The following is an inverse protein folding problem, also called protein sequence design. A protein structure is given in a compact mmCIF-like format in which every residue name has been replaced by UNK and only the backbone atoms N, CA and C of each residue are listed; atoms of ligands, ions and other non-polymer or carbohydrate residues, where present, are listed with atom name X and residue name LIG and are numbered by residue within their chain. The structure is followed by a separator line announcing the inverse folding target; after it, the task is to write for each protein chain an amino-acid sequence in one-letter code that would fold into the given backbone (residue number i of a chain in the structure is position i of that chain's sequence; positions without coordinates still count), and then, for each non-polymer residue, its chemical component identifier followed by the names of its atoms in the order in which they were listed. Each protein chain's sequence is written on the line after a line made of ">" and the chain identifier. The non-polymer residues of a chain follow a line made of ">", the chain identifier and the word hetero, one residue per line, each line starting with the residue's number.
data_IF_338259476785
#
_entry.id   IF_338259476785
#
_cell.length_a   1.000
_cell.length_b   1.000
_cell.length_c   1.000
_cell.angle_alpha   90.00
_cell.angle_beta   90.00
_cell.angle_gamma   90.00
#
_symmetry.space_group_name_H-M   'P 1'
#
loop_
_entity.id
_entity.type
_entity.pdbx_description
1 polymer ?
#
# COMPACT_ATOMS: atom_id res chain seq x y z
N UNK A 1 -40.58 -36.41 -49.83
CA UNK A 1 -42.31 -36.12 -49.90
C UNK A 1 -42.81 -36.61 -48.67
N UNK A 2 -43.49 -35.89 -47.50
CA UNK A 2 -44.15 -35.88 -46.77
C UNK A 2 -44.99 -34.60 -46.29
N UNK A 3 -46.28 -34.60 -46.94
CA UNK A 3 -47.54 -33.38 -46.75
C UNK A 3 -48.14 -33.07 -45.05
N UNK A 4 -48.53 -32.19 -45.23
CA UNK A 4 -49.15 -31.47 -43.55
C UNK A 4 -50.34 -31.69 -43.35
N UNK A 5 -50.88 -31.72 -42.33
CA UNK A 5 -52.00 -31.36 -41.81
C UNK A 5 -52.31 -30.56 -40.83
N UNK A 6 -53.37 -29.51 -40.53
CA UNK A 6 -53.53 -28.97 -39.46
C UNK A 6 -54.29 -29.66 -38.70
N UNK A 7 -54.49 -29.78 -37.28
CA UNK A 7 -55.95 -29.22 -36.34
C UNK A 7 -55.46 -28.53 -35.08
N UNK A 8 -56.39 -27.59 -35.39
CA UNK A 8 -57.10 -26.37 -34.62
C UNK A 8 -57.13 -26.87 -32.92
N UNK A 9 -56.88 -26.25 -32.20
CA UNK A 9 -57.92 -26.35 -31.01
C UNK A 9 -57.78 -25.23 -29.90
N UNK A 10 -58.81 -24.65 -29.68
CA UNK A 10 -59.00 -23.11 -29.27
C UNK A 10 -59.73 -23.88 -27.93
N UNK A 11 -58.00 -23.11 -26.84
CA UNK A 11 -58.59 -23.30 -24.98
C UNK A 11 -59.06 -21.76 -24.94
N UNK A 12 -60.20 -21.40 -24.11
CA UNK A 12 -60.16 -20.48 -23.55
C UNK A 12 -60.41 -20.58 -21.98
N UNK A 13 -59.30 -19.49 -21.55
CA UNK A 13 -58.97 -19.41 -20.29
C UNK A 13 -59.95 -18.51 -19.58
N UNK A 14 -60.15 -19.01 -17.78
CA UNK A 14 -60.88 -18.33 -17.18
C UNK A 14 -60.80 -16.69 -16.55
N UNK A 15 -60.98 -15.67 -16.79
CA UNK A 15 -61.16 -14.19 -16.46
C UNK A 15 -61.02 -14.39 -14.68
N UNK A 16 -59.99 -13.48 -14.38
CA UNK A 16 -59.55 -13.31 -13.08
C UNK A 16 -59.86 -11.81 -12.40
N UNK A 17 -60.96 -11.25 -11.47
CA UNK A 17 -60.93 -10.62 -11.01
C UNK A 17 -60.35 -9.27 -10.51
N UNK A 18 -60.69 -8.04 -10.84
CA UNK A 18 -59.61 -7.12 -10.39
C UNK A 18 -59.53 -6.72 -8.55
N UNK A 19 -58.34 -6.22 -8.90
CA UNK A 19 -57.27 -6.11 -7.67
C UNK A 19 -57.82 -4.80 -7.34
N UNK A 20 -58.53 -4.67 -6.11
CA UNK A 20 -58.76 -3.29 -4.99
C UNK A 20 -57.32 -2.69 -4.99
N UNK A 21 -56.83 -1.71 -4.96
CA UNK A 21 -55.62 -1.12 -4.18
C UNK A 21 -56.03 -0.79 -2.73
N UNK A 22 -55.09 -1.16 -2.05
CA UNK A 22 -55.29 -0.89 -0.15
C UNK A 22 -54.57 0.47 -0.69
N UNK A 23 -55.24 1.75 0.54
CA UNK A 23 -54.29 2.56 0.61
C UNK A 23 -53.37 2.77 1.71
N UNK A 24 -53.56 1.92 2.21
CA UNK A 24 -52.19 2.10 3.99
C UNK A 24 -50.77 1.12 3.45
N UNK A 25 -50.54 0.98 2.55
CA UNK A 25 -49.19 0.62 2.29
C UNK A 25 -48.17 1.76 2.17
N UNK A 26 -46.97 1.44 3.42
CA UNK A 26 -45.94 3.05 3.04
C UNK A 26 -45.29 2.83 1.91
N UNK A 27 -44.91 3.90 1.74
CA UNK A 27 -44.59 4.46 0.57
C UNK A 27 -42.52 4.40 0.70
N UNK A 28 -42.51 3.37 -0.10
CA UNK A 28 -41.04 3.56 -0.22
C UNK A 28 -40.33 4.89 -0.35
N UNK A 29 -39.02 4.94 0.56
CA UNK A 29 -38.63 6.06 -0.15
C UNK A 29 -37.71 6.59 -1.52
N UNK A 30 -37.44 7.51 -2.45
CA UNK A 30 -36.53 7.27 -3.35
C UNK A 30 -35.50 7.06 -3.67
N UNK A 31 -35.11 6.47 -4.50
CA UNK A 31 -33.22 6.69 -4.70
C UNK A 31 -32.53 7.35 -4.05
N UNK A 32 -32.73 8.78 -4.17
CA UNK A 32 -31.97 9.83 -4.03
C UNK A 32 -31.93 9.75 -2.52
N UNK A 33 -32.72 9.38 -1.53
CA UNK A 33 -32.60 9.83 -0.54
C UNK A 33 -31.50 8.06 0.34
N UNK A 34 -31.80 6.94 -0.66
CA UNK A 34 -30.87 6.02 0.13
C UNK A 34 -29.36 5.95 -0.43
N UNK A 35 -29.09 6.75 -1.11
CA UNK A 35 -27.81 7.58 -1.40
C UNK A 35 -27.43 8.23 -1.13
N UNK A 36 -27.68 9.34 -0.15
CA UNK A 36 -27.37 10.10 1.05
C UNK A 36 -26.80 9.62 2.01
N UNK A 37 -27.56 8.52 2.02
CA UNK A 37 -27.29 7.75 3.70
C UNK A 37 -26.55 7.22 3.33
N UNK A 38 -25.81 6.43 2.38
CA UNK A 38 -24.50 5.55 2.27
C UNK A 38 -23.48 6.55 2.00
N UNK A 39 -23.58 7.55 1.54
CA UNK A 39 -22.10 8.93 1.36
C UNK A 39 -22.17 9.53 2.59
N UNK A 40 -23.16 9.39 3.47
CA UNK A 40 -22.65 10.29 5.04
C UNK A 40 -22.22 8.83 5.72
N UNK A 41 -22.40 7.65 5.51
CA UNK A 41 -21.69 6.43 6.40
C UNK A 41 -20.22 6.44 5.88
N UNK A 42 -20.09 6.57 4.56
CA UNK A 42 -18.56 6.31 3.79
C UNK A 42 -17.90 7.86 4.42
N UNK A 43 -18.34 9.16 3.97
CA UNK A 43 -17.63 10.13 4.85
C UNK A 43 -17.45 9.85 6.14
N UNK A 44 -18.21 9.56 7.48
CA UNK A 44 -17.89 9.27 8.46
C UNK A 44 -16.70 8.08 8.75
N UNK A 45 -16.79 7.27 7.87
CA UNK A 45 -15.82 6.07 7.74
C UNK A 45 -13.97 6.65 7.34
N UNK A 46 -14.44 7.68 6.22
CA UNK A 46 -12.93 8.16 5.99
C UNK A 46 -12.65 8.72 7.04
N UNK A 47 -13.73 10.10 7.44
CA UNK A 47 -13.24 11.02 9.02
C UNK A 47 -12.37 10.49 9.70
N UNK A 48 -12.60 9.13 10.35
CA UNK A 48 -12.51 8.55 11.44
C UNK A 48 -10.92 8.02 11.09
N UNK A 49 -10.46 7.64 10.04
CA UNK A 49 -9.21 6.35 9.44
C UNK A 49 -7.70 7.89 9.32
N UNK A 50 -8.20 9.28 9.40
CA UNK A 50 -7.76 10.21 9.26
C UNK A 50 -7.02 11.01 10.44
N UNK A 51 -7.54 10.43 11.39
CA UNK A 51 -7.25 11.06 13.04
C UNK A 51 -6.83 9.99 14.13
N UNK A 52 -6.06 9.79 14.48
CA UNK A 52 -6.01 8.32 15.74
C UNK A 52 -5.50 9.25 16.91
N UNK A 53 -5.94 10.25 17.26
CA UNK A 53 -5.97 11.12 18.40
C UNK A 53 -6.72 11.69 19.18
N UNK A 54 -7.93 10.80 19.77
CA UNK A 54 -8.55 11.57 21.05
C UNK A 54 -9.37 10.45 21.13
N UNK A 55 -9.50 8.93 22.15
CA UNK A 55 -10.13 8.39 22.24
C UNK A 55 -11.06 9.16 23.60
N UNK A 56 -11.82 9.87 23.31
CA UNK A 56 -13.28 10.18 24.77
C UNK A 56 -14.26 10.37 23.99
N UNK A 57 -14.18 10.56 22.64
CA UNK A 57 -15.84 11.06 21.75
C UNK A 57 -16.71 9.83 21.51
N UNK A 58 -15.63 8.87 20.81
CA UNK A 58 -16.77 7.39 20.07
C UNK A 58 -18.17 7.23 21.35
N UNK A 59 -18.14 7.21 22.43
CA UNK A 59 -18.95 6.06 23.14
C UNK A 59 -20.10 7.11 23.14
N UNK A 60 -20.40 8.24 22.95
CA UNK A 60 -21.94 9.23 23.06
C UNK A 60 -23.05 8.55 21.62
N UNK A 61 -21.87 8.33 20.56
CA UNK A 61 -22.85 8.42 19.52
C UNK A 61 -23.36 6.78 19.40
N UNK A 62 -23.28 5.97 19.49
CA UNK A 62 -23.63 4.70 19.37
C UNK A 62 -24.96 4.30 20.57
N UNK A 63 -25.27 5.10 21.30
CA UNK A 63 -26.23 4.89 22.34
C UNK A 63 -27.33 5.01 21.84
N UNK A 64 -27.51 5.83 20.51
CA UNK A 64 -28.66 6.97 19.86
C UNK A 64 -29.75 5.95 18.11
N UNK A 65 -28.87 4.61 18.55
CA UNK A 65 -29.50 3.99 17.04
C UNK A 65 -29.74 2.78 17.47
N UNK A 66 -30.75 2.19 18.60
CA UNK A 66 -31.61 0.95 18.89
C UNK A 66 -33.07 1.34 18.86
N UNK A 67 -33.76 0.99 18.22
CA UNK A 67 -34.97 0.69 18.27
C UNK A 67 -36.38 1.38 18.98
N UNK A 68 -37.19 1.70 18.16
CA UNK A 68 -38.50 1.80 18.49
C UNK A 68 -39.56 0.93 17.80
N UNK A 69 -40.13 -0.12 18.47
CA UNK A 69 -41.40 -1.20 18.35
C UNK A 69 -42.09 -1.39 19.36
N UNK A 70 -43.18 -0.84 19.78
CA UNK A 70 -43.99 -1.10 20.65
C UNK A 70 -44.55 -0.43 21.78
N UNK A 71 -45.92 0.58 21.46
CA UNK A 71 -46.27 1.29 22.56
C UNK A 71 -47.34 0.38 23.55
N UNK A 72 -47.53 0.72 24.94
CA UNK A 72 -48.83 1.35 25.35
C UNK A 72 -48.64 1.94 26.25
N UNK A 73 -49.22 3.04 26.41
CA UNK A 73 -50.71 3.66 27.26
C UNK A 73 -49.85 4.18 28.68
N UNK A 74 -49.75 5.41 29.54
CA UNK A 74 -50.77 5.99 30.33
C UNK A 74 -50.75 7.61 30.47
N UNK A 75 -51.79 7.85 30.65
CA UNK A 75 -52.13 9.33 30.91
C UNK A 75 -50.94 9.99 31.72
N UNK A 76 -50.04 11.68 31.97
CA UNK A 76 -51.68 12.45 32.44
C UNK A 76 -50.56 13.86 32.53
N UNK A 77 -51.36 14.85 32.15
CA UNK A 77 -51.27 16.62 31.93
C UNK A 77 -49.91 17.07 32.83
N UNK A 78 -49.86 18.45 32.86
CA UNK A 78 -49.15 19.42 31.95
C UNK A 78 -48.37 20.78 32.88
N UNK A 79 -48.14 21.46 32.34
CA UNK A 79 -47.59 22.90 32.04
C UNK A 79 -45.75 23.26 32.77
N UNK A 80 -44.75 24.49 32.45
CA UNK A 80 -45.00 25.27 32.45
C UNK A 80 -44.42 26.22 31.24
N UNK A 81 -44.75 27.64 31.37
CA UNK A 81 -44.34 28.55 29.93
C UNK A 81 -43.46 29.48 30.61
N UNK A 82 -42.17 29.71 30.01
CA UNK A 82 -42.27 31.07 29.59
C UNK A 82 -41.09 31.22 28.67
N UNK A 83 -40.87 31.71 27.67
CA UNK A 83 -39.82 33.24 27.16
C UNK A 83 -40.41 34.17 28.15
N UNK A 84 -38.76 35.16 27.48
CA UNK A 84 -38.91 36.05 25.94
C UNK A 84 -37.73 36.03 25.96
N UNK A 85 -37.86 36.64 24.22
CA UNK A 85 -36.91 36.78 23.52
C UNK A 85 -35.35 37.73 24.11
N UNK A 86 -34.28 37.74 23.38
CA UNK A 86 -34.02 39.41 22.29
C UNK A 86 -33.02 38.86 21.54
N UNK A 87 -32.60 39.34 20.26
CA UNK A 87 -32.09 39.55 19.24
C UNK A 87 -30.80 39.61 19.51
N UNK A 88 -29.40 39.21 19.12
CA UNK A 88 -28.30 40.16 18.32
C UNK A 88 -27.58 39.19 17.23
N UNK A 89 -27.11 40.11 15.56
CA UNK A 89 -26.69 39.29 14.71
C UNK A 89 -24.77 39.46 14.89
N UNK A 90 -23.96 38.88 13.71
CA UNK A 90 -23.29 39.30 12.76
C UNK A 90 -22.00 37.66 13.20
N UNK A 91 -21.74 38.01 11.86
CA UNK A 91 -20.28 37.79 11.06
C UNK A 91 -19.71 36.53 11.19
N UNK A 92 -19.11 36.03 10.01
CA UNK A 92 -18.55 35.02 9.43
C UNK A 92 -16.73 35.92 9.71
N UNK A 93 -16.51 34.86 10.39
CA UNK A 93 -14.73 35.01 10.57
C UNK A 93 -13.93 33.53 9.85
N UNK A 94 -13.30 33.66 8.92
CA UNK A 94 -12.46 32.70 8.63
C UNK A 94 -10.88 33.01 9.25
N UNK A 95 -10.46 31.72 10.02
CA UNK A 95 -9.19 31.29 10.33
C UNK A 95 -8.05 30.81 9.87
N UNK A 96 -7.28 31.35 9.52
CA UNK A 96 -5.76 30.36 8.47
C UNK A 96 -5.38 30.51 9.48
N UNK A 97 -4.66 28.81 9.40
CA UNK A 97 -3.34 28.48 10.94
C UNK A 97 -1.89 28.24 9.91
N UNK A 98 -0.95 29.64 10.24
CA UNK A 98 0.10 29.86 10.01
C UNK A 98 0.77 28.92 11.29
N UNK A 99 1.61 28.00 11.07
CA UNK A 99 2.40 28.08 12.03
C UNK A 99 3.91 28.24 11.93
N UNK A 100 4.41 28.89 13.24
CA UNK A 100 5.39 29.28 13.47
C UNK A 100 6.40 28.30 14.11
N UNK A 101 7.82 27.89 13.61
CA UNK A 101 8.99 27.68 14.18
C UNK A 101 9.86 28.65 14.66
N UNK A 102 9.98 28.21 16.17
CA UNK A 102 11.92 28.88 17.03
C UNK A 102 13.04 28.44 16.40
N UNK A 103 13.82 29.52 16.49
CA UNK A 103 15.04 28.92 15.75
C UNK A 103 16.08 29.26 17.06
N UNK A 104 16.64 28.44 17.59
CA UNK A 104 18.26 28.08 18.26
C UNK A 104 19.70 27.89 17.69
N UNK A 105 19.88 28.92 17.34
CA UNK A 105 21.58 29.68 17.05
C UNK A 105 22.41 29.52 18.65
N UNK A 106 24.04 28.87 18.48
CA UNK A 106 24.99 29.12 17.77
C UNK A 106 26.00 28.18 18.27
N UNK A 107 27.13 27.90 17.22
CA UNK A 107 28.24 28.21 17.30
C UNK A 107 29.35 27.25 16.75
N UNK A 108 29.86 27.87 15.06
CA UNK A 108 31.04 28.33 15.18
C UNK A 108 32.08 27.63 15.84
N UNK A 109 33.39 26.87 14.81
CA UNK A 109 34.05 28.21 14.29
C UNK A 109 34.98 27.54 13.22
N UNK A 110 35.31 27.74 11.34
CA UNK A 110 36.17 27.89 10.49
C UNK A 110 37.76 27.59 10.83
N UNK A 111 38.91 27.12 10.74
CA UNK A 111 39.13 27.47 9.43
C UNK A 111 40.48 26.53 9.25
N UNK A 112 40.74 26.42 7.84
CA UNK A 112 42.05 25.69 7.27
C UNK A 112 43.61 26.33 7.49
N UNK A 113 44.26 24.99 6.99
CA UNK A 113 45.19 25.32 6.23
C UNK A 113 46.82 24.96 7.00
N UNK A 114 47.38 24.06 6.51
CA UNK A 114 49.42 24.26 6.56
C UNK A 114 49.57 23.11 7.00
N UNK A 115 50.79 21.93 6.03
CA UNK A 115 52.35 22.18 6.03
C UNK A 115 52.89 21.70 7.20
N UNK A 116 53.73 20.38 7.14
CA UNK A 116 54.78 19.94 7.35
C UNK A 116 55.57 20.40 8.61
N UNK A 117 56.88 19.56 8.86
CA UNK A 117 56.96 18.59 10.24
C UNK A 117 58.55 19.16 10.86
N UNK A 118 58.64 19.12 11.94
CA UNK A 118 60.09 19.29 12.84
C UNK A 118 59.80 18.92 13.96
N UNK A 119 60.99 18.08 14.39
CA UNK A 119 61.50 17.15 15.54
C UNK A 119 62.03 18.30 16.22
N UNK A 120 62.27 18.47 17.80
CA UNK A 120 62.99 18.34 18.83
C UNK A 120 62.67 17.47 20.04
N UNK A 121 64.12 16.76 20.42
CA UNK A 121 64.28 16.10 22.09
C UNK A 121 63.78 17.00 23.03
N UNK A 122 63.48 17.04 24.19
CA UNK A 122 64.02 16.81 25.32
C UNK A 122 64.53 15.87 25.76
N UNK A 123 65.22 16.08 26.63
CA UNK A 123 66.56 14.77 27.42
C UNK A 123 66.80 15.12 29.20
N UNK A 124 67.20 14.06 29.72
CA UNK A 124 67.65 13.52 30.97
C UNK A 124 66.76 13.43 32.15
N UNK A 125 66.77 12.75 33.44
CA UNK A 125 67.91 12.36 33.92
C UNK A 125 67.46 10.86 34.45
N UNK A 126 68.02 9.98 34.56
CA UNK A 126 69.16 9.09 35.71
C UNK A 126 68.53 9.57 37.15
N UNK A 127 68.82 7.94 38.04
CA UNK A 127 69.40 7.04 38.31
C UNK A 127 69.12 6.52 39.51
N UNK A 128 69.17 5.45 40.12
CA UNK A 128 69.46 4.47 40.91
C UNK A 128 69.46 2.92 41.03
N UNK A 129 70.74 2.51 41.26
CA UNK A 129 70.80 1.31 41.62
C UNK A 129 70.34 0.31 42.39
N UNK A 130 70.22 -1.59 42.51
CA UNK A 130 71.10 -1.85 43.61
C UNK A 130 70.39 -3.32 43.81
N UNK A 131 71.08 -4.32 43.85
CA UNK A 131 70.86 -5.60 44.07
C UNK A 131 70.35 -6.94 43.39
N UNK A 132 70.46 -7.81 42.83
CA UNK A 132 70.92 -9.15 43.23
C UNK A 132 69.72 -9.93 43.17
N UNK A 133 69.65 -10.93 42.29
CA UNK A 133 69.03 -12.51 42.13
C UNK A 133 68.60 -12.85 40.99
N UNK A 134 69.64 -13.93 40.75
CA UNK A 134 69.57 -14.75 39.67
C UNK A 134 68.73 -15.70 39.87
N UNK A 135 67.50 -15.88 39.00
CA UNK A 135 66.97 -17.47 39.04
C UNK A 135 66.32 -17.17 37.32
N UNK A 136 67.85 -17.80 36.84
CA UNK A 136 67.13 -18.35 35.52
C UNK A 136 66.00 -19.41 35.26
N UNK A 137 64.83 -19.33 34.02
CA UNK A 137 64.08 -19.91 33.87
C UNK A 137 63.94 -19.81 32.29
N UNK A 138 64.85 -20.82 31.65
CA UNK A 138 64.94 -21.01 30.64
C UNK A 138 64.01 -21.73 30.11
N UNK A 139 62.72 -21.45 29.59
CA UNK A 139 62.05 -21.99 28.63
C UNK A 139 62.00 -22.09 27.33
N UNK A 140 62.83 -22.54 26.60
CA UNK A 140 62.78 -22.32 25.21
C UNK A 140 61.40 -22.36 24.12
N UNK A 141 61.30 -21.34 24.11
CA UNK A 141 60.59 -21.10 21.97
C UNK A 141 59.65 -20.46 21.68
N UNK A 142 60.78 -18.93 21.98
CA UNK A 142 60.27 -18.22 20.81
C UNK A 142 59.69 -18.92 19.08
N UNK A 143 59.14 -19.90 18.80
CA UNK A 143 58.16 -19.87 18.10
C UNK A 143 58.83 -18.21 17.08
N UNK A 144 59.75 -18.30 16.13
CA UNK A 144 59.22 -17.59 15.11
C UNK A 144 58.86 -18.58 14.04
N UNK A 145 57.56 -18.21 14.27
CA UNK A 145 56.48 -18.14 13.07
C UNK A 145 56.62 -17.45 12.14
N UNK A 146 57.80 -18.10 10.96
CA UNK A 146 57.66 -17.12 10.00
C UNK A 146 56.48 -16.14 9.54
N UNK A 147 56.60 -14.93 9.41
CA UNK A 147 55.54 -14.29 8.96
C UNK A 147 54.83 -14.73 7.80
N UNK A 148 54.31 -15.75 7.49
CA UNK A 148 53.32 -16.37 6.52
C UNK A 148 52.12 -15.66 6.05
N UNK A 149 52.23 -14.20 6.07
CA UNK A 149 50.80 -13.43 5.34
C UNK A 149 50.10 -14.51 4.97
N UNK A 150 49.42 -15.31 6.19
CA UNK A 150 47.92 -15.98 5.71
C UNK A 150 46.50 -15.09 6.02
N UNK A 151 46.36 -14.68 4.46
CA UNK A 151 44.93 -13.70 4.58
C UNK A 151 43.65 -14.12 5.40
N UNK A 152 43.88 -15.85 4.54
CA UNK A 152 42.10 -16.61 4.43
C UNK A 152 42.49 -17.86 5.25
N UNK A 153 41.71 -18.57 6.37
CA UNK A 153 42.31 -19.93 6.67
C UNK A 153 40.64 -20.55 7.03
N UNK A 154 40.37 -21.33 5.50
CA UNK A 154 39.07 -21.76 5.54
C UNK A 154 38.09 -22.28 6.43
N UNK A 155 39.21 -23.65 6.87
CA UNK A 155 38.69 -24.22 7.57
C UNK A 155 38.58 -23.55 9.07
N UNK A 156 39.60 -22.53 9.54
CA UNK A 156 39.06 -22.15 10.65
C UNK A 156 37.97 -21.43 10.61
N UNK A 157 37.94 -20.16 9.76
CA UNK A 157 36.56 -19.51 9.35
C UNK A 157 35.34 -20.03 9.62
N UNK A 158 35.29 -20.88 9.22
CA UNK A 158 34.23 -22.34 8.42
C UNK A 158 33.46 -22.41 9.81
N UNK A 159 34.66 -22.96 10.24
CA UNK A 159 33.87 -23.75 11.59
C UNK A 159 32.56 -22.88 12.71
N UNK A 160 32.86 -21.54 12.81
CA UNK A 160 31.87 -20.70 13.20
C UNK A 160 30.28 -21.16 12.34
N UNK A 161 30.63 -21.20 10.89
CA UNK A 161 29.56 -21.44 9.70
C UNK A 161 28.72 -22.66 10.26
N UNK A 162 30.03 -23.89 10.06
CA UNK A 162 29.09 -25.06 10.53
C UNK A 162 28.45 -25.70 11.53
N UNK A 163 28.99 -24.98 12.65
CA UNK A 163 28.17 -25.36 13.93
C UNK A 163 27.04 -24.30 13.64
N UNK A 164 26.80 -23.32 13.05
CA UNK A 164 25.29 -22.42 13.13
C UNK A 164 24.46 -23.29 12.01
N UNK A 165 24.57 -24.21 10.87
CA UNK A 165 23.79 -24.88 10.36
C UNK A 165 22.76 -25.65 11.37
N UNK A 166 21.16 -25.00 10.66
CA UNK A 166 20.32 -25.14 11.23
C UNK A 166 20.19 -26.93 11.75
N UNK A 167 20.23 -27.36 12.80
CA UNK A 167 19.66 -29.32 12.67
C UNK A 167 17.75 -29.27 12.45
N UNK A 168 17.34 -28.28 12.72
CA UNK A 168 15.66 -28.53 13.08
C UNK A 168 15.10 -28.63 11.32
N UNK A 169 14.12 -29.58 11.11
CA UNK A 169 13.74 -29.51 10.18
C UNK A 169 12.86 -28.16 9.70
N UNK A 170 12.25 -27.64 10.33
CA UNK A 170 11.51 -26.24 10.08
C UNK A 170 12.82 -24.82 10.22
N UNK A 171 13.73 -25.34 10.10
CA UNK A 171 14.71 -23.78 10.00
C UNK A 171 15.43 -23.36 8.70
N UNK A 172 15.65 -22.74 8.30
CA UNK A 172 15.84 -22.67 6.85
C UNK A 172 17.66 -22.67 7.09
N UNK A 173 17.88 -23.71 5.81
CA UNK A 173 19.40 -23.71 5.89
C UNK A 173 20.27 -22.64 5.12
N UNK A 174 19.23 -21.53 4.24
CA UNK A 174 19.72 -20.69 3.25
C UNK A 174 19.64 -19.68 4.15
N UNK A 175 19.18 -18.96 4.88
CA UNK A 175 18.63 -17.46 5.49
C UNK A 175 19.88 -17.01 5.87
N UNK A 176 20.58 -15.91 5.87
CA UNK A 176 21.97 -15.55 6.35
C UNK A 176 21.54 -14.09 5.90
N UNK A 177 22.14 -13.13 7.31
CA UNK A 177 21.83 -11.77 7.63
C UNK A 177 20.25 -11.20 6.90
N UNK A 178 19.07 -11.60 7.18
CA UNK A 178 17.68 -11.63 6.49
C UNK A 178 17.36 -11.63 7.91
N UNK A 179 17.02 -9.92 8.07
CA UNK A 179 16.23 -9.91 9.71
C UNK A 179 14.44 -10.43 9.27
N UNK A 180 13.87 -10.34 10.54
CA UNK A 180 12.58 -10.79 10.58
C UNK A 180 11.43 -9.16 10.05
N UNK A 181 12.45 -8.19 9.98
CA UNK A 181 11.67 -6.70 9.47
C UNK A 181 11.85 -6.69 8.17
N UNK A 182 12.71 -7.35 7.36
CA UNK A 182 12.97 -7.70 6.07
C UNK A 182 12.40 -8.74 5.49
N UNK A 183 11.64 -9.91 6.03
CA UNK A 183 11.15 -10.93 5.81
C UNK A 183 9.78 -10.44 5.75
N UNK A 184 9.33 -9.57 7.08
CA UNK A 184 7.94 -8.92 7.07
C UNK A 184 7.24 -8.26 6.07
N UNK A 185 8.75 -7.63 6.04
CA UNK A 185 8.22 -6.07 4.77
C UNK A 185 8.02 -6.85 3.09
N UNK A 186 8.73 -7.88 2.84
CA UNK A 186 8.91 -8.51 1.57
C UNK A 186 7.26 -9.03 1.75
N UNK A 187 6.66 -9.79 2.58
CA UNK A 187 5.66 -10.60 2.79
C UNK A 187 4.22 -9.45 2.51
N UNK A 188 4.39 -7.85 3.24
CA UNK A 188 3.61 -6.64 3.08
C UNK A 188 3.66 -6.11 1.45
N UNK A 189 4.30 -6.12 0.46
CA UNK A 189 4.70 -6.22 -0.39
C UNK A 189 4.23 -7.24 -1.45
N UNK A 190 4.35 -8.44 -1.51
CA UNK A 190 3.72 -9.34 -1.78
C UNK A 190 2.33 -9.20 -1.89
N UNK A 191 1.68 -8.62 -0.77
CA UNK A 191 0.42 -8.52 -0.54
C UNK A 191 -0.38 -6.89 -1.10
N UNK A 192 0.81 -6.21 -1.23
CA UNK A 192 0.01 -4.72 -2.05
C UNK A 192 0.38 -5.32 -3.58
N UNK A 193 1.08 -6.03 -4.10
CA UNK A 193 0.94 -6.51 -5.42
C UNK A 193 0.36 -7.35 -5.91
N UNK A 194 -0.64 -8.39 -5.51
CA UNK A 194 -1.31 -9.12 -5.30
C UNK A 194 -2.57 -8.21 -5.49
N UNK A 195 -2.72 -7.10 -4.17
CA UNK A 195 -4.11 -6.22 -4.36
C UNK A 195 -4.09 -5.51 -5.95
N UNK A 196 -3.09 -4.76 -6.46
CA UNK A 196 -2.67 -4.19 -7.25
C UNK A 196 -3.20 -5.55 -8.41
N UNK A 197 -3.23 -6.42 -8.91
CA UNK A 197 -3.28 -7.40 -9.68
C UNK A 197 -4.85 -7.63 -9.84
N UNK A 198 -5.46 -7.88 -8.03
CA UNK A 198 -6.89 -7.67 -8.47
C UNK A 198 -8.16 -6.54 -8.41
N UNK A 199 -6.65 -5.62 -8.28
CA UNK A 199 -8.01 -4.10 -8.88
C UNK A 199 -7.89 -4.44 -10.42
N UNK A 200 -6.56 -4.45 -11.35
CA UNK A 200 -6.76 -4.20 -12.46
C UNK A 200 -7.54 -5.42 -13.15
N UNK A 201 -8.03 -6.49 -12.55
CA UNK A 201 -8.49 -7.82 -12.94
C UNK A 201 -10.10 -6.68 -12.82
N UNK A 202 -10.62 -6.28 -11.71
CA UNK A 202 -11.73 -5.16 -11.60
C UNK A 202 -12.21 -4.70 -12.80
N UNK A 203 -11.04 -3.54 -12.93
CA UNK A 203 -10.91 -2.93 -14.12
C UNK A 203 -11.52 -3.81 -15.17
N UNK A 204 -10.69 -4.80 -15.15
CA UNK A 204 -10.84 -5.61 -16.97
C UNK A 204 -12.11 -6.19 -17.08
N UNK A 205 -12.67 -6.75 -15.99
CA UNK A 205 -14.06 -6.97 -15.87
C UNK A 205 -15.01 -6.02 -16.54
N UNK A 206 -14.88 -4.75 -15.84
CA UNK A 206 -15.95 -3.60 -15.72
C UNK A 206 -15.80 -3.33 -17.56
N UNK A 207 -14.28 -2.76 -17.94
CA UNK A 207 -14.52 -2.91 -19.75
C UNK A 207 -14.29 -3.87 -20.58
N UNK A 208 -14.72 -4.94 -19.88
CA UNK A 208 -15.16 -5.97 -20.80
C UNK A 208 -16.51 -6.30 -20.77
N UNK A 209 -17.69 -5.54 -20.78
CA UNK A 209 -18.94 -5.58 -20.98
C UNK A 209 -19.21 -5.25 -21.59
N UNK A 210 -20.03 -5.68 -22.26
CA UNK A 210 -21.03 -4.89 -24.01
C UNK A 210 -21.49 -4.08 -24.27
N UNK A 211 -21.82 -3.04 -23.12
CA UNK A 211 -22.54 -1.84 -22.68
C UNK A 211 -21.52 -0.33 -22.36
N UNK A 212 -19.90 -1.34 -22.22
CA UNK A 212 -18.89 -0.25 -22.18
C UNK A 212 -18.10 -0.57 -23.97
N UNK A 213 -17.86 -2.06 -23.53
CA UNK A 213 -16.95 -1.97 -25.08
C UNK A 213 -16.27 -1.33 -25.59
N UNK A 214 -14.94 -0.83 -24.68
CA UNK A 214 -14.12 -0.53 -24.58
C UNK A 214 -12.78 -1.39 -24.69
N UNK A 215 -12.25 -2.64 -25.93
CA UNK A 215 -11.92 -3.86 -26.04
C UNK A 215 -10.07 -3.40 -25.70
N UNK A 216 -9.83 -2.40 -25.92
CA UNK A 216 -8.50 -2.04 -26.09
C UNK A 216 -7.33 -1.55 -24.57
N UNK A 217 -8.83 -1.11 -23.89
CA UNK A 217 -8.74 -1.10 -22.30
C UNK A 217 -8.68 -1.92 -21.45
N UNK A 218 -9.80 -2.73 -21.58
CA UNK A 218 -9.80 -4.34 -20.99
C UNK A 218 -8.56 -5.11 -21.28
N UNK A 219 -8.23 -5.28 -22.39
CA UNK A 219 -7.12 -5.83 -22.84
C UNK A 219 -6.06 -5.32 -22.05
N UNK A 220 -5.80 -4.10 -21.90
CA UNK A 220 -4.44 -3.63 -21.05
C UNK A 220 -4.17 -3.52 -19.49
N UNK A 221 -6.26 -3.60 -19.09
CA UNK A 221 -6.19 -3.71 -17.68
C UNK A 221 -5.80 -5.58 -17.06
N UNK A 222 -6.12 -6.43 -18.34
CA UNK A 222 -5.80 -7.73 -18.02
C UNK A 222 -4.85 -8.12 -17.89
N UNK A 223 -3.58 -7.49 -18.83
CA UNK A 223 -2.10 -7.61 -19.24
C UNK A 223 -1.75 -7.09 -17.56
N UNK A 224 -2.22 -5.88 -17.23
CA UNK A 224 -1.44 -5.59 -16.03
C UNK A 224 -1.65 -6.11 -14.72
N UNK A 225 -3.34 -6.55 -15.19
CA UNK A 225 -3.10 -8.02 -13.75
C UNK A 225 -2.51 -9.18 -13.77
N UNK A 226 -2.56 -9.57 -15.00
CA UNK A 226 -1.88 -10.30 -15.23
C UNK A 226 0.17 -10.27 -14.65
N UNK A 227 0.69 -9.08 -15.53
CA UNK A 227 1.76 -8.46 -14.96
C UNK A 227 2.08 -7.84 -12.95
N UNK A 228 1.49 -7.53 -12.64
CA UNK A 228 1.29 -7.60 -11.39
C UNK A 228 1.06 -8.65 -10.22
N UNK A 229 0.20 -10.07 -10.85
CA UNK A 229 0.96 -10.82 -10.41
C UNK A 229 2.66 -12.35 -10.44
N UNK A 230 2.82 -11.30 -11.60
CA UNK A 230 3.95 -11.75 -11.30
C UNK A 230 5.30 -10.87 -10.91
N UNK A 231 4.79 -9.93 -10.41
CA UNK A 231 5.55 -8.94 -9.51
C UNK A 231 5.34 -9.60 -8.21
N UNK A 232 4.33 -9.89 -7.62
CA UNK A 232 3.86 -10.90 -6.54
C UNK A 232 4.84 -11.94 -6.58
N UNK A 233 4.57 -12.93 -7.53
CA UNK A 233 5.37 -14.23 -7.10
C UNK A 233 6.87 -13.81 -7.40
N UNK A 234 7.80 -13.50 -8.26
CA UNK A 234 8.96 -12.75 -7.95
C UNK A 234 9.59 -12.17 -6.58
N UNK A 235 8.40 -11.67 -5.99
CA UNK A 235 8.70 -11.37 -4.37
C UNK A 235 8.33 -12.41 -3.96
N UNK A 236 7.78 -13.71 -4.18
CA UNK A 236 7.53 -14.98 -3.20
C UNK A 236 9.01 -15.53 -3.53
N UNK A 237 9.51 -15.82 -4.82
CA UNK A 237 10.42 -16.47 -4.97
C UNK A 237 11.90 -16.07 -4.41
N UNK A 238 11.73 -14.45 -4.20
CA UNK A 238 12.94 -13.73 -3.68
C UNK A 238 13.19 -14.51 -2.12
N UNK A 239 11.84 -14.23 -1.65
CA UNK A 239 11.58 -14.44 -0.18
C UNK A 239 11.89 -15.73 0.54
N UNK A 240 11.77 -16.78 -0.57
CA UNK A 240 12.36 -18.29 -0.54
C UNK A 240 13.49 -18.19 -1.12
N UNK A 241 14.15 -17.29 -1.16
CA UNK A 241 15.59 -17.66 -1.96
C UNK A 241 16.53 -17.51 -0.78
N UNK A 242 15.85 -15.94 -0.02
CA UNK A 242 16.80 -15.41 0.99
C UNK A 242 16.32 -16.45 2.11
N UNK A 243 15.61 -17.31 2.21
CA UNK A 243 15.60 -18.38 3.17
C UNK A 243 14.24 -17.78 4.39
N UNK A 244 13.58 -16.64 4.03
CA UNK A 244 12.43 -16.16 4.60
C UNK A 244 10.89 -17.06 4.16
N UNK A 245 9.75 -16.69 4.63
CA UNK A 245 8.82 -17.97 4.49
C UNK A 245 7.41 -16.70 4.31
N UNK A 246 7.09 -17.12 2.98
CA UNK A 246 5.99 -16.59 2.49
C UNK A 246 4.56 -16.85 2.87
N UNK A 247 4.16 -15.58 3.42
CA UNK A 247 2.94 -15.52 4.25
C UNK A 247 1.82 -14.48 3.26
N UNK A 248 1.27 -15.18 2.49
CA UNK A 248 -0.10 -14.67 2.06
C UNK A 248 -1.40 -13.92 2.52
N UNK A 249 -1.78 -12.88 2.69
CA UNK A 249 -2.70 -12.32 3.55
C UNK A 249 -4.20 -11.88 2.62
N UNK A 250 -4.84 -11.70 2.68
CA UNK A 250 -6.42 -11.11 2.85
C UNK A 250 -6.26 -9.97 2.08
N UNK A 251 -6.58 -9.83 0.84
CA UNK A 251 -7.21 -9.05 0.02
C UNK A 251 -8.67 -8.10 0.21
N UNK A 252 -8.93 -7.13 -0.07
CA UNK A 252 -9.85 -6.50 -0.07
C UNK A 252 -11.06 -6.67 -1.40
N UNK A 253 -11.99 -6.89 -1.26
CA UNK A 253 -13.16 -5.93 -2.37
C UNK A 253 -12.51 -5.31 -2.86
N UNK A 254 -12.35 -5.62 -4.24
CA UNK A 254 -11.99 -3.96 -5.40
C UNK A 254 -13.42 -3.34 -5.84
N UNK A 255 -13.17 -1.98 -6.32
CA UNK A 255 -14.49 -1.45 -6.80
C UNK A 255 -14.76 -2.18 -8.11
N UNK A 256 -16.02 -2.33 -8.60
CA UNK A 256 -16.57 -3.05 -9.54
C UNK A 256 -17.46 -2.28 -10.48
N UNK A 257 -17.31 -0.79 -10.30
CA UNK A 257 -17.90 0.52 -10.75
C UNK A 257 -16.83 1.47 -11.23
N UNK A 258 -16.82 2.00 -12.54
CA UNK A 258 -15.72 2.76 -12.69
C UNK A 258 -16.20 3.69 -13.46
N UNK A 259 -17.90 4.00 -13.76
CA UNK A 259 -18.25 5.04 -14.57
C UNK A 259 -18.00 6.44 -13.79
N UNK A 260 -18.13 7.66 -14.49
CA UNK A 260 -17.58 8.69 -14.33
C UNK A 260 -18.48 9.99 -14.99
N UNK A 261 -19.39 10.37 -14.48
CA UNK A 261 -19.79 11.52 -15.29
C UNK A 261 -18.88 12.81 -16.38
N UNK A 262 -18.65 13.44 -14.94
CA UNK A 262 -17.51 14.19 -15.80
C UNK A 262 -16.16 14.16 -16.19
N UNK A 263 -15.09 12.72 -16.10
CA UNK A 263 -14.12 12.33 -17.03
C UNK A 263 -14.91 11.64 -17.98
N UNK A 264 -15.73 10.77 -17.70
CA UNK A 264 -15.79 9.30 -18.43
C UNK A 264 -15.27 8.37 -18.07
N UNK A 265 -15.58 7.15 -18.03
CA UNK A 265 -14.94 5.64 -17.92
C UNK A 265 -13.39 5.47 -17.99
N UNK A 266 -13.19 5.71 -19.25
CA UNK A 266 -11.97 5.50 -19.74
C UNK A 266 -10.73 6.64 -19.11
N UNK A 267 -11.20 7.86 -18.99
CA UNK A 267 -9.95 8.62 -18.31
C UNK A 267 -9.69 8.68 -16.82
N UNK A 268 -11.40 8.31 -16.37
CA UNK A 268 -11.57 7.69 -14.62
C UNK A 268 -10.33 6.63 -14.17
N UNK A 269 -10.35 5.67 -14.94
CA UNK A 269 -9.62 4.60 -14.72
C UNK A 269 -8.43 5.03 -15.39
N UNK A 270 -8.19 5.33 -15.86
CA UNK A 270 -6.31 5.45 -16.06
C UNK A 270 -5.88 6.57 -15.18
N UNK A 271 -6.21 7.52 -14.79
CA UNK A 271 -6.15 8.23 -13.70
C UNK A 271 -5.99 7.28 -12.54
N UNK A 272 -6.82 6.60 -12.16
CA UNK A 272 -6.88 5.50 -11.03
C UNK A 272 -5.85 4.78 -10.96
N UNK A 273 -5.53 4.02 -12.35
CA UNK A 273 -4.39 3.65 -12.85
C UNK A 273 -3.00 4.21 -12.26
N UNK A 274 -2.94 4.78 -12.76
CA UNK A 274 -1.71 6.45 -12.35
C UNK A 274 -1.89 6.46 -10.97
N UNK A 275 -2.32 6.78 -10.28
CA UNK A 275 -2.57 6.78 -8.63
C UNK A 275 -2.04 5.36 -8.08
N UNK A 276 -2.40 4.62 -8.64
CA UNK A 276 -2.34 3.39 -8.13
C UNK A 276 -0.81 2.53 -7.93
N UNK A 277 -0.47 3.17 -9.60
CA UNK A 277 1.16 2.87 -9.76
C UNK A 277 1.89 4.05 -8.85
N UNK A 278 1.54 5.26 -8.55
CA UNK A 278 2.57 6.04 -7.91
C UNK A 278 2.32 5.47 -6.02
N UNK A 279 1.59 4.75 -5.85
CA UNK A 279 1.06 4.30 -4.65
C UNK A 279 2.07 3.10 -4.46
N UNK A 280 2.17 2.56 -5.60
CA UNK A 280 2.79 1.20 -5.54
C UNK A 280 4.65 1.09 -5.35
N UNK A 281 4.48 2.00 -5.90
CA UNK A 281 6.17 3.16 -6.23
C UNK A 281 6.58 3.67 -4.52
N UNK A 282 5.49 4.41 -3.93
CA UNK A 282 5.71 4.88 -2.33
C UNK A 282 6.01 2.91 -1.68
N UNK A 283 5.57 2.32 -1.72
CA UNK A 283 5.44 1.28 -0.93
C UNK A 283 6.77 0.57 -1.45
N UNK A 284 7.46 0.62 -2.76
CA UNK A 284 8.42 0.00 -2.90
C UNK A 284 9.78 1.03 -2.81
N UNK A 285 9.31 2.08 -2.65
CA UNK A 285 10.73 3.11 -2.21
C UNK A 285 10.54 2.96 -0.12
N UNK A 286 9.72 2.87 0.41
CA UNK A 286 9.66 2.43 1.92
C UNK A 286 10.62 0.61 1.88
N UNK A 287 10.26 0.38 1.52
CA UNK A 287 10.65 -1.34 1.37
C UNK A 287 12.05 -1.17 1.03
N UNK A 288 12.84 -0.24 0.10
CA UNK A 288 13.78 -0.43 -0.44
C UNK A 288 15.18 0.22 1.16
N UNK A 289 14.12 1.67 1.27
CA UNK A 289 14.41 2.03 2.74
C UNK A 289 14.84 1.32 3.55
N UNK A 290 14.02 0.70 4.15
CA UNK A 290 13.97 -0.31 5.09
C UNK A 290 14.79 -1.38 5.14
N UNK A 291 15.19 -1.88 3.25
CA UNK A 291 16.31 -2.77 3.13
C UNK A 291 17.68 -1.85 3.70
N UNK A 292 17.92 -0.62 3.59
CA UNK A 292 19.02 -0.27 3.66
C UNK A 292 19.39 0.22 5.23
N UNK A 293 17.93 0.43 5.65
CA UNK A 293 18.09 0.46 7.56
C UNK A 293 18.72 -0.83 7.99
N UNK A 294 18.21 -1.53 7.56
CA UNK A 294 18.28 -3.19 8.50
C UNK A 294 19.55 -3.78 7.18
N UNK A 295 20.94 -2.90 6.81
CA UNK A 295 22.24 -3.16 6.04
C UNK A 295 21.98 -4.63 5.29
N UNK A 296 20.61 -4.62 4.52
CA UNK A 296 20.57 -5.82 3.63
C UNK A 296 21.07 -5.28 2.29
N UNK A 297 22.05 -5.30 1.53
CA UNK A 297 22.60 -4.36 0.55
C UNK A 297 22.45 -5.04 -0.93
N UNK A 298 21.81 -6.23 -0.42
CA UNK A 298 21.45 -7.65 -1.82
C UNK A 298 19.35 -7.16 -1.76
N UNK A 299 18.83 -7.16 -0.76
CA UNK A 299 17.75 -6.73 -0.55
C UNK A 299 17.34 -5.61 -1.49
N UNK A 300 18.30 -4.32 -1.58
CA UNK A 300 18.26 -2.68 -1.59
C UNK A 300 18.67 -3.31 -2.92
N UNK A 301 19.61 -3.54 -3.55
CA UNK A 301 20.00 -3.88 -5.17
C UNK A 301 18.92 -4.95 -6.12
N UNK A 302 18.24 -5.58 -5.43
CA UNK A 302 17.33 -6.37 -6.00
C UNK A 302 15.91 -5.35 -6.43
N UNK A 303 15.23 -4.93 -4.97
CA UNK A 303 14.79 -3.63 -5.22
C UNK A 303 14.98 -2.49 -6.46
N UNK A 304 16.01 -2.14 -6.53
CA UNK A 304 16.50 -1.11 -7.49
C UNK A 304 15.83 -1.83 -8.98
N UNK A 305 16.49 -3.08 -9.39
CA UNK A 305 17.43 -3.34 -10.19
C UNK A 305 15.87 -4.50 -10.97
N UNK A 306 15.16 -4.69 -10.02
CA UNK A 306 13.93 -5.71 -10.91
C UNK A 306 12.15 -4.67 -10.35
N UNK A 307 12.18 -3.53 -9.65
CA UNK A 307 11.22 -2.69 -9.45
C UNK A 307 10.96 -1.61 -9.83
N UNK A 308 12.09 -0.71 -8.99
CA UNK A 308 11.84 0.96 -9.06
C UNK A 308 12.50 1.28 -10.46
N UNK A 309 13.17 0.58 -11.36
CA UNK A 309 13.49 1.07 -12.81
C UNK A 309 12.27 0.68 -13.30
N UNK A 310 11.32 -0.70 -13.72
CA UNK A 310 10.15 -0.89 -14.38
C UNK A 310 8.76 -0.10 -13.87
N UNK A 311 8.80 0.19 -12.69
CA UNK A 311 7.83 1.23 -11.96
C UNK A 311 7.89 2.71 -12.26
N UNK A 312 9.18 3.23 -12.55
CA UNK A 312 8.78 4.27 -13.12
C UNK A 312 8.75 4.92 -14.56
N UNK A 313 9.19 3.18 -15.55
CA UNK A 313 8.27 3.38 -16.97
C UNK A 313 6.75 2.83 -16.77
N UNK A 314 6.39 2.44 -15.90
CA UNK A 314 5.39 2.10 -16.05
C UNK A 314 3.99 3.65 -15.89
N UNK A 315 4.66 4.14 -14.46
CA UNK A 315 4.30 5.51 -14.48
C UNK A 315 4.44 6.12 -15.66
N UNK A 316 5.47 6.66 -16.60
CA UNK A 316 5.45 7.10 -17.70
C UNK A 316 4.53 6.52 -18.37
N UNK A 317 4.36 5.47 -18.66
CA UNK A 317 3.27 4.85 -20.01
C UNK A 317 2.09 5.46 -19.50
N UNK A 318 1.33 4.87 -18.27
CA UNK A 318 0.12 5.42 -17.98
C UNK A 318 0.16 7.00 -17.83
N UNK A 319 1.01 7.62 -17.67
CA UNK A 319 0.62 9.39 -17.62
C UNK A 319 0.79 9.59 -19.09
N UNK A 320 1.47 9.40 -20.01
CA UNK A 320 0.87 9.47 -21.42
C UNK A 320 -0.69 9.14 -21.75
N UNK A 321 -0.83 7.84 -21.44
CA UNK A 321 -2.48 7.61 -21.66
C UNK A 321 -3.01 8.85 -20.99
N UNK A 322 -3.24 9.21 -19.66
CA UNK A 322 -3.98 10.16 -18.82
C UNK A 322 -3.69 11.64 -20.31
N UNK A 323 -2.40 11.81 -20.67
CA UNK A 323 -2.44 12.81 -21.53
C UNK A 323 -3.20 12.60 -22.61
N UNK A 324 -3.14 11.81 -23.26
CA UNK A 324 -3.78 11.79 -24.59
C UNK A 324 -4.64 11.16 -24.57
N UNK A 325 -5.88 11.00 -23.76
CA UNK A 325 -6.97 10.95 -23.28
C UNK A 325 -8.12 11.89 -22.90
N UNK A 326 -7.38 13.31 -22.42
CA UNK A 326 -7.16 14.22 -22.02
C UNK A 326 -7.51 15.34 -22.99
N UNK A 327 -6.35 15.23 -24.07
CA UNK A 327 -6.47 15.45 -25.36
C UNK A 327 -7.45 15.38 -26.39
N UNK A 328 -7.73 14.03 -26.54
CA UNK A 328 -8.68 13.22 -27.40
C UNK A 328 -10.29 13.79 -26.98
N UNK A 329 -10.69 14.20 -25.88
CA UNK A 329 -12.05 13.81 -24.98
C UNK A 329 -12.98 12.92 -25.46
N UNK A 330 -13.74 13.08 -24.80
CA UNK A 330 -15.20 12.04 -24.78
C UNK A 330 -15.49 11.33 -25.95
N UNK A 331 -16.34 10.09 -26.26
CA UNK A 331 -16.68 9.68 -27.24
C UNK A 331 -16.31 8.93 -28.17
N UNK A 332 -15.50 9.94 -29.45
CA UNK A 332 -15.46 9.49 -30.75
C UNK A 332 -13.35 9.27 -30.34
N UNK A 333 -13.02 10.32 -29.71
CA UNK A 333 -11.71 10.38 -29.27
C UNK A 333 -11.40 9.02 -28.52
N UNK A 334 -12.02 9.07 -27.27
CA UNK A 334 -11.70 7.51 -26.21
C UNK A 334 -11.56 6.27 -27.27
N UNK A 335 -12.82 6.29 -27.81
CA UNK A 335 -13.11 4.99 -28.69
C UNK A 335 -11.98 4.90 -29.49
N UNK A 336 -10.98 5.82 -30.06
CA UNK A 336 -10.04 5.85 -31.18
C UNK A 336 -8.65 5.46 -30.13
N UNK A 337 -8.74 5.90 -29.61
CA UNK A 337 -7.59 5.80 -28.13
C UNK A 337 -7.41 4.52 -27.86
N UNK A 338 -8.88 3.54 -27.79
CA UNK A 338 -9.28 2.27 -27.23
C UNK A 338 -9.02 1.62 -28.77
N UNK A 339 -8.96 1.69 -29.25
CA UNK A 339 -8.34 1.19 -31.19
C UNK A 339 -7.05 1.26 -30.79
N UNK A 340 -6.23 2.19 -30.93
CA UNK A 340 -4.87 2.24 -30.72
C UNK A 340 -4.63 1.32 -29.44
N UNK A 341 -4.70 1.24 -28.60
CA UNK A 341 -4.67 0.57 -27.53
C UNK A 341 -4.65 -0.69 -27.66
N UNK A 342 -5.77 -0.99 -28.27
CA UNK A 342 -6.10 -2.54 -28.48
C UNK A 342 -4.81 -3.36 -29.70
N UNK A 343 -4.99 -2.55 -30.57
CA UNK A 343 -3.50 -2.89 -31.78
C UNK A 343 -2.20 -2.74 -31.12
N UNK A 344 -1.80 -2.27 -30.05
CA UNK A 344 -0.22 -1.88 -29.58
C UNK A 344 -0.20 -3.29 -28.86
N UNK A 345 -0.94 -3.86 -28.42
CA UNK A 345 -0.53 -5.36 -27.88
C UNK A 345 -0.52 -6.67 -28.92
N UNK A 346 -0.13 -6.02 -30.48
CA UNK A 346 -0.31 -7.28 -31.65
C UNK A 346 0.81 -6.89 -32.34
N UNK A 347 1.82 -6.17 -31.74
CA UNK A 347 3.27 -5.83 -32.83
C UNK A 347 4.44 -6.13 -31.88
#
# INVERSE_FOLDING_TARGET
>A
MVNPELVTGTMSFPHAPPTEINPNRPRVPSSTARNLFFHLADLISLYAILQPSSNYAIVTVLKSLHFHSLSPTLSTMPLITSSPSSSCSITSQTTSFRLCFSPSIISALKNSGGSGPSSVRVSKRNNAAVHGGSMSFASTKAHSRSIVDVVFEPFEEVKKELLLVPTYPHDSLARQKYTDQCEKAINDQINVEYTVSYVYHAMYAYFSRDNVALNGIAKFFKDSSDEERQHAEKLMEYQNKRGGKVKLKSMLLPLSEFDNEEKGDALHAMELALALEKLNNEKLLNLHTLAEENKDAHMADFIESEFLTEQVESIKKISEYVAQLRRVGKGHGVWHFDKVLLDAGVA
#
